data_IF_836804599332
#
_entry.id   IF_836804599332
#
_cell.length_a   1.000
_cell.length_b   1.000
_cell.length_c   1.000
_cell.angle_alpha   90.00
_cell.angle_beta   90.00
_cell.angle_gamma   90.00
#
_symmetry.space_group_name_H-M   'P 1'
#
loop_
_entity.id
_entity.type
_entity.pdbx_description
1 polymer ?
#
# COMPACT_ATOMS: atom_id res chain seq x y z
N UNK A 1 0.58 16.70 -14.19
CA UNK A 1 -0.04 15.43 -14.60
C UNK A 1 0.87 14.35 -13.12
N UNK A 2 0.09 13.77 -12.54
CA UNK A 2 0.44 12.94 -11.83
C UNK A 2 -0.71 12.13 -11.59
N UNK A 3 -1.17 10.79 -12.31
CA UNK A 3 -2.16 10.35 -12.47
C UNK A 3 -2.11 9.05 -11.26
N UNK A 4 -3.22 8.88 -10.47
CA UNK A 4 -3.52 8.31 -9.78
C UNK A 4 -4.24 7.28 -10.38
N UNK A 5 -3.11 6.03 -10.49
CA UNK A 5 -3.30 4.60 -11.18
C UNK A 5 -4.31 3.77 -10.92
N UNK A 6 -5.11 4.22 -9.86
CA UNK A 6 -6.05 3.29 -9.37
C UNK A 6 -6.78 4.23 -8.77
N UNK A 7 -8.67 3.96 -9.10
CA UNK A 7 -9.57 4.75 -7.68
C UNK A 7 -9.75 4.00 -6.92
N UNK A 8 -9.93 5.06 -5.62
CA UNK A 8 -9.34 4.15 -4.34
C UNK A 8 -11.30 3.71 -4.33
N UNK A 9 -11.43 2.80 -3.78
CA UNK A 9 -12.78 1.87 -3.27
C UNK A 9 -13.55 2.75 -1.81
N UNK A 10 -14.56 2.82 -1.56
CA UNK A 10 -15.20 3.22 -0.59
C UNK A 10 -14.77 1.95 0.62
N UNK A 11 -14.36 2.15 1.81
CA UNK A 11 -13.54 1.24 2.70
C UNK A 11 -12.02 0.88 2.32
N UNK A 12 -11.38 1.16 1.50
CA UNK A 12 -10.58 0.95 0.83
C UNK A 12 -9.19 1.48 1.96
N UNK A 13 -8.09 0.98 2.50
CA UNK A 13 -7.42 1.82 3.51
C UNK A 13 -6.08 2.36 2.19
N UNK A 14 -5.44 3.64 2.07
CA UNK A 14 -4.62 4.04 1.24
C UNK A 14 -3.59 4.85 1.80
N UNK A 15 -2.39 4.48 1.60
CA UNK A 15 -1.04 5.37 2.18
C UNK A 15 -0.99 7.13 1.02
N UNK A 16 -1.39 8.13 1.47
CA UNK A 16 -1.54 9.49 0.68
C UNK A 16 -0.36 9.58 1.28
N UNK A 17 0.65 10.62 0.63
CA UNK A 17 1.46 12.05 0.38
C UNK A 17 0.36 13.25 -0.32
N UNK A 18 0.41 14.10 1.09
CA UNK A 18 -0.19 15.85 0.91
C UNK A 18 0.47 16.47 1.39
N UNK A 19 0.13 17.86 1.25
CA UNK A 19 0.31 19.03 1.63
C UNK A 19 -0.74 19.62 2.21
N UNK A 20 -0.80 19.70 3.79
CA UNK A 20 -2.17 20.29 4.99
C UNK A 20 -1.78 21.65 3.82
N UNK A 21 -2.61 22.80 3.80
CA UNK A 21 -2.50 23.75 3.76
C UNK A 21 -3.79 24.83 4.63
N UNK A 22 -3.42 26.11 5.31
CA UNK A 22 -4.93 26.60 6.02
C UNK A 22 -5.30 27.61 5.18
N UNK A 23 -6.61 28.03 5.12
CA UNK A 23 -6.83 28.84 4.87
C UNK A 23 -7.46 29.91 6.10
N UNK A 24 -6.82 30.51 6.49
CA UNK A 24 -7.07 31.59 7.61
C UNK A 24 -8.30 32.19 7.94
N UNK A 25 -8.85 32.61 6.44
CA UNK A 25 -9.99 33.83 6.34
C UNK A 25 -11.23 32.94 6.66
N UNK A 26 -11.15 31.46 6.57
CA UNK A 26 -12.51 30.70 6.40
C UNK A 26 -11.95 30.08 7.66
N UNK A 27 -10.80 29.27 7.91
CA UNK A 27 -10.82 28.05 8.87
C UNK A 27 -10.78 26.67 8.04
N UNK A 28 -11.06 27.16 6.49
CA UNK A 28 -10.90 25.45 5.81
C UNK A 28 -9.54 25.22 6.04
N UNK A 29 -9.75 23.82 6.29
CA UNK A 29 -8.65 22.94 5.64
C UNK A 29 -8.31 22.49 4.10
N UNK A 30 -7.64 23.00 3.65
CA UNK A 30 -7.54 21.73 2.17
C UNK A 30 -6.09 21.34 2.26
N UNK A 31 -6.68 19.68 1.65
CA UNK A 31 -5.21 18.40 1.89
C UNK A 31 -5.00 18.17 0.25
N UNK A 32 -4.37 18.78 -0.47
CA UNK A 32 -3.46 18.76 -1.47
C UNK A 32 -2.28 17.19 -1.56
N UNK A 33 -3.43 16.25 -2.29
CA UNK A 33 -2.64 15.02 -2.59
C UNK A 33 -1.88 15.14 -3.61
N UNK A 34 -0.54 15.02 -3.33
CA UNK A 34 0.46 14.74 -4.44
C UNK A 34 0.71 13.18 -4.91
N UNK A 35 0.41 12.16 -4.21
CA UNK A 35 0.41 10.90 -4.28
C UNK A 35 -0.40 9.74 -3.61
N UNK A 36 -0.96 9.18 -4.17
CA UNK A 36 -1.61 7.68 -3.41
C UNK A 36 -1.25 6.21 -3.80
N UNK A 37 -0.93 6.11 -2.97
CA UNK A 37 -0.70 4.44 -3.21
C UNK A 37 -1.21 3.49 -2.41
N UNK A 38 -2.49 2.29 -2.54
CA UNK A 38 -3.34 1.04 -1.73
C UNK A 38 -2.41 1.06 -0.64
N UNK A 39 -2.73 1.09 0.52
CA UNK A 39 -2.41 0.76 2.02
C UNK A 39 -2.58 -0.47 2.10
N UNK A 40 -1.69 -1.44 1.25
CA UNK A 40 -2.11 -2.74 1.56
C UNK A 40 -1.49 -3.55 2.66
N UNK A 41 -2.64 -4.48 3.60
CA UNK A 41 -2.75 -5.47 3.93
C UNK A 41 -2.03 -6.52 2.71
N UNK A 42 -3.04 -6.64 1.87
CA UNK A 42 -3.03 -7.28 0.34
C UNK A 42 -1.73 -7.49 -0.13
N UNK A 43 -1.33 -5.95 -0.31
CA UNK A 43 0.27 -6.27 -0.71
C UNK A 43 1.07 -6.93 -0.06
N UNK A 44 1.84 -6.66 1.38
CA UNK A 44 2.51 -7.48 2.23
C UNK A 44 1.95 -9.15 1.89
N UNK A 45 0.49 -9.33 2.27
CA UNK A 45 0.32 -10.81 2.45
C UNK A 45 0.45 -11.44 0.76
N UNK A 46 0.46 -10.54 0.22
CA UNK A 46 0.83 -11.24 -1.38
C UNK A 46 1.77 -11.49 -1.58
N UNK A 47 2.92 -10.49 -0.74
CA UNK A 47 4.38 -10.90 -1.03
C UNK A 47 4.98 -12.16 0.03
N UNK A 48 4.24 -12.10 0.82
CA UNK A 48 4.54 -13.33 2.30
C UNK A 48 3.99 -14.48 1.19
N UNK A 49 2.85 -14.90 0.86
CA UNK A 49 2.57 -16.06 -0.02
C UNK A 49 3.54 -16.45 -1.14
N UNK A 50 4.24 -15.20 -1.92
CA UNK A 50 5.15 -15.43 -2.64
C UNK A 50 6.57 -15.92 -2.36
N UNK A 51 6.87 -15.27 -1.07
CA UNK A 51 7.86 -16.02 -0.41
C UNK A 51 7.35 -16.87 0.56
N UNK A 52 6.55 -17.36 0.82
CA UNK A 52 6.67 -18.64 1.52
C UNK A 52 6.47 -19.40 0.48
N UNK A 53 5.87 -19.42 -1.34
CA UNK A 53 5.77 -19.98 -2.07
C UNK A 53 7.46 -20.59 -2.85
N UNK A 54 7.95 -19.19 -2.79
CA UNK A 54 9.27 -19.43 -3.79
C UNK A 54 10.32 -20.26 -2.28
N UNK A 55 10.17 -20.08 -0.99
CA UNK A 55 10.56 -20.85 0.18
C UNK A 55 10.38 -22.44 -0.25
N UNK A 56 9.05 -22.78 -0.08
CA UNK A 56 8.51 -24.29 -0.37
C UNK A 56 9.11 -24.58 -1.65
N UNK A 57 8.94 -23.80 -2.81
CA UNK A 57 9.60 -24.59 -4.41
C UNK A 57 11.34 -24.95 -4.07
N UNK A 58 12.00 -24.22 -2.73
CA UNK A 58 13.38 -24.47 -2.90
C UNK A 58 13.66 -25.50 -1.80
N UNK A 59 13.08 -25.97 -1.58
CA UNK A 59 13.34 -27.46 -0.56
C UNK A 59 13.63 -27.67 0.71
N UNK A 60 13.86 -25.73 0.86
CA UNK A 60 14.59 -26.62 2.34
C UNK A 60 13.40 -26.49 3.31
N UNK A 61 12.63 -27.26 3.16
CA UNK A 61 11.85 -27.76 4.12
C UNK A 61 11.42 -29.42 4.14
N UNK A 62 12.43 -29.80 2.67
CA UNK A 62 12.49 -31.15 2.29
C UNK A 62 12.74 -31.72 3.94
N UNK A 63 12.09 -33.21 4.05
CA UNK A 63 12.82 -34.12 4.83
C UNK A 63 13.78 -35.14 4.68
N UNK A 64 14.40 -34.59 3.36
CA UNK A 64 16.05 -35.02 3.28
C UNK A 64 16.89 -34.85 4.33
N UNK A 65 16.40 -33.98 5.13
CA UNK A 65 17.87 -33.19 5.90
C UNK A 65 17.43 -33.88 7.65
N UNK A 66 16.68 -34.55 7.80
CA UNK A 66 16.66 -35.08 9.01
C UNK A 66 16.96 -36.49 9.27
#
# INVERSE_FOLDING_TARGET
NRRVTFRPQHGQQVLVRANITLYEPRGDYQIIVESMQPAGEGLLQQKYEQLKAKLQAEGLFDQQYK
#
